data_IF_350935618815
#
_entry.id   IF_350935618815
#
_cell.length_a   1.000
_cell.length_b   1.000
_cell.length_c   1.000
_cell.angle_alpha   90.00
_cell.angle_beta   90.00
_cell.angle_gamma   90.00
#
_symmetry.space_group_name_H-M   'P 1'
#
loop_
_entity.id
_entity.type
_entity.pdbx_description
1 polymer ?
#
# COMPACT_ATOMS: atom_id res chain seq x y z
N UNK A 1 -32.08 1.64 12.91
CA UNK A 1 -30.91 1.58 13.00
C UNK A 1 -30.22 0.96 12.54
N UNK A 2 -29.41 0.65 11.24
CA UNK A 2 -28.29 -0.06 10.46
C UNK A 2 -27.97 -0.67 11.91
N UNK A 3 -27.61 -2.00 12.19
CA UNK A 3 -26.76 -2.64 13.25
C UNK A 3 -25.50 -2.28 13.28
N UNK A 4 -24.73 -2.15 14.23
CA UNK A 4 -23.20 -1.96 13.82
C UNK A 4 -22.35 -2.18 12.99
N UNK A 5 -22.55 -3.61 12.61
CA UNK A 5 -21.32 -3.85 11.67
C UNK A 5 -22.21 -4.13 10.25
N UNK A 6 -23.00 -2.95 9.87
CA UNK A 6 -23.05 -2.49 8.46
C UNK A 6 -22.96 -1.16 8.30
N UNK A 7 -22.24 -0.16 9.10
CA UNK A 7 -21.84 0.75 8.90
C UNK A 7 -20.65 0.62 7.97
N UNK A 8 -20.28 1.74 6.50
CA UNK A 8 -19.69 1.39 5.98
C UNK A 8 -18.73 1.39 6.46
N UNK A 9 -17.87 2.48 7.32
CA UNK A 9 -16.31 2.71 7.67
C UNK A 9 -16.09 1.62 8.56
N UNK A 10 -16.61 0.92 9.39
CA UNK A 10 -16.56 -0.35 10.21
C UNK A 10 -16.33 -1.87 9.23
N UNK A 11 -17.34 -1.61 8.14
CA UNK A 11 -16.85 -2.69 7.31
C UNK A 11 -16.00 -2.93 6.38
N UNK A 12 -15.57 -1.34 6.45
CA UNK A 12 -14.25 -0.94 5.14
C UNK A 12 -13.21 -1.77 6.09
N UNK A 13 -12.68 -0.88 7.28
CA UNK A 13 -11.95 -1.25 8.16
C UNK A 13 -11.57 -2.51 8.66
N UNK A 14 -12.67 -3.43 8.31
CA UNK A 14 -12.89 -5.01 8.95
C UNK A 14 -12.58 -5.46 8.01
N UNK A 15 -12.73 -5.30 6.41
CA UNK A 15 -12.52 -5.98 5.58
C UNK A 15 -11.06 -5.90 5.42
N UNK A 16 -10.12 -5.12 5.54
CA UNK A 16 -9.36 -4.52 5.45
C UNK A 16 -8.22 -5.51 6.15
N UNK A 17 -8.81 -5.17 7.74
CA UNK A 17 -8.11 -6.20 8.61
C UNK A 17 -8.56 -7.48 8.16
N UNK A 18 -9.18 -8.31 7.97
CA UNK A 18 -8.93 -9.76 7.31
C UNK A 18 -8.57 -9.86 6.56
N UNK A 19 -8.19 -9.27 5.41
CA UNK A 19 -7.54 -9.12 3.84
C UNK A 19 -5.83 -9.14 4.37
N UNK A 20 -5.76 -8.27 5.17
CA UNK A 20 -4.11 -8.32 5.59
C UNK A 20 -3.36 -8.89 6.73
N UNK A 21 -4.51 -9.52 7.56
CA UNK A 21 -4.04 -10.84 8.76
C UNK A 21 -3.41 -11.60 7.77
N UNK A 22 -3.31 -12.21 7.03
CA UNK A 22 -2.46 -13.72 6.52
C UNK A 22 -1.23 -13.00 6.11
N UNK A 23 -0.69 -11.45 5.40
CA UNK A 23 0.11 -11.02 4.88
C UNK A 23 1.06 -10.91 6.44
N UNK A 24 0.71 -10.07 7.31
CA UNK A 24 1.32 -10.13 9.08
C UNK A 24 2.18 -11.12 8.85
N UNK A 25 1.47 -12.24 9.55
CA UNK A 25 2.61 -13.72 9.78
C UNK A 25 3.35 -13.59 8.74
N UNK A 26 3.52 -13.61 7.40
CA UNK A 26 4.50 -13.92 6.38
C UNK A 26 5.15 -13.00 6.88
N UNK A 27 5.35 -11.19 6.67
CA UNK A 27 6.19 -10.42 6.82
C UNK A 27 6.54 -10.33 8.17
N UNK A 28 6.25 -10.41 9.11
CA UNK A 28 6.98 -10.78 10.67
C UNK A 28 7.61 -11.69 10.56
N UNK A 29 7.64 -12.98 9.73
CA UNK A 29 8.75 -13.72 9.91
C UNK A 29 9.73 -13.13 8.43
N UNK A 30 9.39 -12.03 8.01
CA UNK A 30 10.53 -11.86 6.92
C UNK A 30 11.68 -10.41 7.57
N UNK A 31 10.81 -9.84 8.80
CA UNK A 31 11.44 -8.93 9.49
C UNK A 31 11.02 -7.35 8.82
N UNK A 32 9.59 -7.55 8.13
CA UNK A 32 9.45 -6.17 7.73
C UNK A 32 7.75 -5.87 8.03
N UNK A 33 7.24 -5.04 8.19
CA UNK A 33 5.81 -4.44 7.88
C UNK A 33 4.72 -4.24 7.00
N UNK A 34 3.57 -4.27 7.15
CA UNK A 34 2.73 -4.35 6.07
C UNK A 34 3.27 -3.04 5.42
N UNK A 35 3.73 -1.65 5.84
CA UNK A 35 3.62 -0.45 5.45
C UNK A 35 4.95 -0.21 4.66
N UNK A 36 5.77 -0.82 4.82
CA UNK A 36 7.25 -1.33 4.75
C UNK A 36 7.16 -2.15 3.26
N UNK A 37 6.07 -3.35 3.68
CA UNK A 37 6.00 -4.14 2.41
C UNK A 37 5.23 -3.50 1.33
N UNK A 38 4.57 -2.42 1.48
CA UNK A 38 3.70 -1.74 0.03
C UNK A 38 5.14 -0.63 -0.67
N UNK A 39 6.00 -0.33 0.12
CA UNK A 39 7.03 0.67 -0.47
C UNK A 39 7.85 -0.22 -1.23
N UNK A 40 8.51 -1.88 -0.78
CA UNK A 40 9.22 -2.28 -1.68
C UNK A 40 8.26 -3.08 -2.52
N UNK A 41 6.53 -3.46 -2.45
CA UNK A 41 6.43 -4.05 -3.88
C UNK A 41 6.31 -2.94 -4.96
N UNK A 42 5.97 -1.48 -4.58
CA UNK A 42 6.08 -0.76 -5.72
C UNK A 42 7.25 -0.11 -5.87
N UNK A 43 8.35 -0.12 -5.14
CA UNK A 43 10.00 0.05 -5.47
C UNK A 43 10.22 -0.99 -6.64
N UNK A 44 9.44 -2.34 -6.70
CA UNK A 44 10.31 -3.52 -7.07
C UNK A 44 9.08 -3.16 -8.77
N UNK A 45 8.29 -3.43 -9.37
CA UNK A 45 7.83 -2.93 -10.35
C UNK A 45 8.12 -1.37 -11.03
N UNK A 46 9.37 -1.31 -10.86
CA UNK A 46 9.91 0.01 -11.78
C UNK A 46 10.86 0.81 -10.89
N UNK A 47 11.17 1.68 -11.74
CA UNK A 47 12.52 3.03 -11.71
C UNK A 47 12.37 3.19 -10.17
N UNK A 48 13.47 4.26 -9.85
CA UNK A 48 13.78 5.03 -8.59
C UNK A 48 12.29 6.17 -8.58
N UNK A 49 11.95 6.27 -7.10
CA UNK A 49 10.43 7.25 -7.37
C UNK A 49 10.94 8.29 -5.79
N UNK A 50 10.15 9.39 -6.28
CA UNK A 50 10.23 10.40 -5.29
C UNK A 50 9.26 10.05 -4.03
N UNK A 51 9.27 10.32 -2.90
CA UNK A 51 8.23 10.52 -1.69
C UNK A 51 7.24 10.59 -1.94
N UNK A 52 6.88 11.83 -2.35
CA UNK A 52 5.61 12.11 -3.10
C UNK A 52 4.66 10.90 -3.78
N UNK A 53 5.25 10.72 -4.88
CA UNK A 53 4.64 9.16 -5.70
C UNK A 53 4.47 8.40 -4.75
N UNK A 54 5.58 7.98 -3.66
CA UNK A 54 5.18 6.88 -3.15
C UNK A 54 4.32 7.25 -1.64
N UNK A 55 4.05 8.33 -1.32
CA UNK A 55 2.88 8.70 -0.60
C UNK A 55 1.66 7.93 -0.67
N UNK A 56 1.36 8.48 -2.51
CA UNK A 56 0.08 8.50 -3.49
C UNK A 56 -0.02 6.49 -3.54
N UNK A 57 0.77 6.29 -3.63
CA UNK A 57 0.88 4.70 -4.42
C UNK A 57 0.94 3.68 -3.00
N UNK A 58 1.73 4.17 -2.00
CA UNK A 58 1.58 3.32 -0.77
C UNK A 58 -0.14 4.09 0.08
N UNK A 59 -0.17 4.96 -0.02
CA UNK A 59 -1.49 4.82 0.90
C UNK A 59 -0.87 5.42 1.95
N UNK A 60 0.18 6.06 2.30
CA UNK A 60 0.91 6.64 3.55
C UNK A 60 1.19 7.97 3.62
N UNK A 61 0.41 8.67 4.44
CA UNK A 61 1.12 10.04 5.29
C UNK A 61 2.07 10.30 5.35
N UNK A 62 2.79 11.27 4.59
CA UNK A 62 4.31 11.97 4.58
C UNK A 62 5.03 11.77 5.64
N UNK A 63 4.50 11.54 7.01
CA UNK A 63 5.69 11.78 8.07
C UNK A 63 5.52 10.22 8.45
N UNK A 64 4.85 9.44 8.06
CA UNK A 64 5.06 7.83 8.51
C UNK A 64 6.04 7.08 7.37
N UNK A 65 5.89 8.02 6.00
CA UNK A 65 6.52 7.62 4.93
C UNK A 65 8.13 8.08 5.46
N UNK A 66 8.36 9.29 5.47
CA UNK A 66 9.57 9.28 5.54
C UNK A 66 10.30 8.46 6.66
N UNK A 67 9.45 7.87 7.90
CA UNK A 67 10.22 7.36 8.76
C UNK A 67 10.21 5.81 8.55
N UNK A 68 9.65 5.32 6.89
CA UNK A 68 9.43 3.97 6.94
C UNK A 68 10.60 3.97 5.96
N UNK A 69 11.10 5.21 5.21
CA UNK A 69 11.93 5.08 4.14
C UNK A 69 13.49 5.50 4.59
N UNK A 70 13.45 5.90 6.02
CA UNK A 70 14.59 5.93 7.45
C UNK A 70 14.80 4.55 7.67
N UNK A 71 14.26 4.07 8.30
CA UNK A 71 14.36 2.90 8.47
C UNK A 71 14.70 1.40 7.00
N UNK A 72 13.93 1.63 5.79
CA UNK A 72 14.79 0.93 5.07
C UNK A 72 15.77 1.11 4.39
N UNK A 73 16.13 2.57 4.46
CA UNK A 73 17.26 2.80 3.65
C UNK A 73 18.72 2.63 5.17
N UNK A 74 18.06 2.56 6.67
CA UNK A 74 19.26 2.06 7.73
C UNK A 74 19.17 0.24 7.23
N UNK A 75 18.56 -0.54 7.15
CA UNK A 75 18.43 -2.20 6.89
C UNK A 75 18.73 -2.07 5.44
N UNK A 76 19.61 -1.21 4.38
CA UNK A 76 20.15 -1.50 3.03
C UNK A 76 19.27 -2.04 2.26
N UNK A 77 17.99 -1.89 2.09
CA UNK A 77 16.87 -2.68 1.76
C UNK A 77 16.78 -1.47 0.13
N UNK A 78 17.13 -0.03 0.62
CA UNK A 78 16.53 1.08 -0.52
C UNK A 78 17.93 2.07 -0.14
N UNK A 79 18.11 2.57 -1.71
CA UNK A 79 19.22 3.33 -1.62
C UNK A 79 18.72 5.01 -2.46
N UNK A 80 19.07 5.89 -1.84
CA UNK A 80 18.74 7.13 -2.79
C UNK A 80 19.78 6.95 -4.42
N UNK A 81 18.97 7.86 -5.00
CA UNK A 81 19.26 7.99 -6.12
C UNK A 81 18.94 9.77 -6.55
N UNK A 82 20.40 10.36 -6.91
CA UNK A 82 20.22 11.63 -7.16
C UNK A 82 19.51 12.16 -8.69
N UNK A 83 18.65 12.74 -8.79
CA UNK A 83 18.06 13.17 -9.57
C UNK A 83 18.39 14.53 -10.64
N UNK A 84 18.31 14.59 -11.43
CA UNK A 84 19.21 15.63 -12.47
C UNK A 84 18.32 17.08 -11.77
N UNK A 85 17.02 17.56 -11.05
CA UNK A 85 16.63 18.20 -9.82
C UNK A 85 17.29 18.08 -8.64
N UNK A 86 18.01 18.91 -8.27
CA UNK A 86 18.70 18.36 -7.13
C UNK A 86 17.75 18.60 -6.12
N UNK A 87 16.68 19.06 -6.16
CA UNK A 87 15.73 18.92 -5.30
C UNK A 87 14.79 18.18 -5.08
N UNK A 88 15.14 17.08 -5.76
CA UNK A 88 13.89 15.63 -5.69
C UNK A 88 14.35 14.46 -5.68
N UNK A 89 14.95 14.31 -3.93
CA UNK A 89 15.29 12.92 -4.08
C UNK A 89 14.57 11.91 -4.20
N UNK A 90 15.36 10.67 -5.07
CA UNK A 90 14.41 9.37 -5.48
C UNK A 90 14.73 8.36 -4.51
N UNK A 91 14.29 7.16 -4.68
CA UNK A 91 14.78 6.28 -4.17
C UNK A 91 14.38 5.05 -4.79
N UNK A 92 15.25 3.86 -4.84
CA UNK A 92 14.98 2.53 -5.47
C UNK A 92 15.33 1.62 -4.28
N UNK A 93 14.82 0.26 -4.56
CA UNK A 93 15.53 -0.68 -4.24
C UNK A 93 17.02 -1.14 -4.66
N UNK A 94 17.39 -2.00 -3.27
CA UNK A 94 19.00 -2.16 -3.51
C UNK A 94 19.03 -3.89 -3.61
N UNK A 95 19.96 -4.50 -4.49
CA UNK A 95 20.41 -5.84 -4.21
C UNK A 95 19.17 -6.65 -3.70
N UNK A 96 19.97 -6.49 -2.16
CA UNK A 96 19.38 -7.13 -0.83
C UNK A 96 17.44 -6.63 -0.35
N UNK A 97 17.32 -5.02 -1.37
CA UNK A 97 15.45 -5.33 -1.44
C UNK A 97 14.89 -5.90 -1.95
N UNK A 98 15.85 -5.96 -3.57
CA UNK A 98 14.92 -7.23 -3.87
C UNK A 98 14.83 -8.43 -3.78
N UNK A 99 16.33 -8.96 -3.02
CA UNK A 99 15.90 -10.32 -2.26
C UNK A 99 14.62 -10.70 -1.13
N UNK A 100 14.86 -9.49 -0.36
CA UNK A 100 13.32 -9.50 0.56
C UNK A 100 12.16 -9.39 -0.38
N UNK A 101 11.91 -8.52 -1.60
CA UNK A 101 11.10 -8.90 -1.99
C UNK A 101 10.36 -9.80 -3.12
N UNK A 102 11.63 -10.74 -3.56
CA UNK A 102 11.08 -12.16 -3.72
C UNK A 102 11.21 -13.42 -2.94
N UNK A 103 11.68 -12.96 -1.43
CA UNK A 103 11.33 -13.73 -0.46
C UNK A 103 9.84 -13.44 -0.51
N UNK A 104 9.04 -12.37 -0.48
CA UNK A 104 8.18 -11.98 0.13
C UNK A 104 6.76 -12.53 -1.08
N UNK A 105 7.00 -12.17 -2.64
CA UNK A 105 6.22 -12.05 -3.94
C UNK A 105 5.55 -13.43 -4.11
N UNK A 106 6.34 -14.83 -3.52
CA UNK A 106 5.41 -15.86 -4.45
C UNK A 106 4.09 -16.04 -3.07
N UNK A 107 4.42 -15.47 -1.82
CA UNK A 107 3.51 -16.44 -0.28
C UNK A 107 2.43 -15.05 -0.56
N UNK A 108 2.57 -13.75 -1.19
CA UNK A 108 2.03 -12.85 -1.46
C UNK A 108 0.74 -12.85 -2.66
N UNK A 109 1.46 -13.62 -3.73
CA UNK A 109 0.88 -14.27 -4.93
C UNK A 109 0.11 -15.38 -3.64
N UNK A 110 0.15 -16.22 -3.62
CA UNK A 110 -0.53 -17.61 -3.09
C UNK A 110 -1.50 -16.89 -2.31
N UNK A 111 -0.98 -16.20 -1.18
CA UNK A 111 -2.45 -15.40 -0.18
C UNK A 111 -3.86 -14.51 -0.94
N UNK A 112 -3.05 -14.23 -2.09
CA UNK A 112 -4.21 -13.42 -2.88
C UNK A 112 -5.01 -14.34 -4.27
N UNK A 113 -4.36 -15.71 -4.26
CA UNK A 113 -4.85 -16.46 -5.03
C UNK A 113 -6.23 -17.12 -4.37
N UNK A 114 -5.27 -17.88 -3.06
CA UNK A 114 -6.33 -18.10 -2.25
C UNK A 114 -7.54 -17.66 -1.29
N UNK A 115 -7.17 -16.14 -1.73
CA UNK A 115 -8.36 -14.85 -1.06
C UNK A 115 -9.41 -15.40 -2.34
N UNK A 116 -8.97 -15.16 -3.90
CA UNK A 116 -9.53 -14.86 -4.76
C UNK A 116 -10.31 -16.36 -5.23
N UNK A 117 -9.50 -17.60 -5.11
CA UNK A 117 -10.16 -18.97 -5.26
C UNK A 117 -11.43 -19.00 -4.90
N UNK A 118 -11.12 -18.40 -3.21
CA UNK A 118 -12.39 -18.42 -2.10
C UNK A 118 -13.66 -17.53 -2.71
N UNK A 119 -13.34 -16.87 -2.58
CA UNK A 119 -14.31 -15.61 -2.77
C UNK A 119 -15.14 -15.51 -4.02
N UNK A 120 -13.77 -16.11 -5.34
CA UNK A 120 -14.78 -15.96 -6.85
C UNK A 120 -14.15 -14.54 -7.52
N UNK A 121 -13.37 -15.14 -8.30
CA UNK A 121 -12.76 -13.77 -8.91
C UNK A 121 -13.90 -12.58 -9.77
N UNK A 122 -15.25 -12.91 -9.92
CA UNK A 122 -15.76 -11.69 -10.77
C UNK A 122 -16.32 -11.23 -9.49
N UNK A 123 -16.43 -11.75 -8.00
CA UNK A 123 -17.37 -10.89 -7.30
C UNK A 123 -16.10 -9.87 -6.22
N UNK A 124 -14.82 -10.84 -7.05
CA UNK A 124 -13.75 -9.86 -6.27
C UNK A 124 -13.27 -8.65 -7.01
N UNK A 125 -13.12 -8.91 -8.47
CA UNK A 125 -13.44 -7.57 -9.70
C UNK A 125 -14.38 -6.95 -9.44
N UNK A 126 -15.21 -7.30 -9.07
CA UNK A 126 -16.66 -6.51 -9.13
C UNK A 126 -16.51 -5.53 -8.05
N UNK A 127 -16.24 -6.30 -6.66
CA UNK A 127 -15.56 -5.24 -4.86
C UNK A 127 -14.23 -4.41 -5.46
N UNK A 128 -13.99 -4.79 -6.43
CA UNK A 128 -12.71 -3.79 -6.50
C UNK A 128 -13.15 -2.52 -7.39
N UNK A 129 -14.08 -2.83 -7.97
CA UNK A 129 -14.64 -1.55 -9.40
C UNK A 129 -15.36 -1.15 -8.22
N UNK A 130 -16.18 -1.75 -7.34
CA UNK A 130 -16.89 -0.75 -6.31
C UNK A 130 -16.60 0.45 -5.25
N UNK A 131 -15.08 -0.44 -5.00
CA UNK A 131 -14.35 -0.06 -3.64
C UNK A 131 -13.42 1.70 -5.00
N UNK A 132 -13.29 1.43 -5.87
CA UNK A 132 -12.55 2.34 -6.59
C UNK A 132 -13.67 3.20 -6.96
N UNK A 133 -14.82 2.98 -7.39
CA UNK A 133 -15.82 3.98 -7.57
C UNK A 133 -16.48 4.83 -5.83
N UNK A 134 -16.51 4.28 -4.95
CA UNK A 134 -16.47 4.44 -3.60
C UNK A 134 -15.76 5.34 -3.74
N UNK A 135 -14.26 5.11 -3.59
CA UNK A 135 -13.20 6.27 -3.03
C UNK A 135 -13.37 7.38 -3.74
N UNK A 136 -13.53 7.27 -5.44
CA UNK A 136 -13.67 8.30 -5.72
C UNK A 136 -14.65 9.37 -5.85
N UNK A 137 -15.85 8.66 -5.75
CA UNK A 137 -17.36 9.52 -5.13
C UNK A 137 -16.67 10.40 -3.81
N UNK A 138 -16.37 9.53 -3.15
CA UNK A 138 -15.92 9.93 -1.78
C UNK A 138 -14.48 11.40 -1.28
N UNK A 139 -13.89 11.43 -2.55
CA UNK A 139 -12.96 12.15 -2.72
C UNK A 139 -13.22 13.56 -3.30
N UNK A 140 -14.32 13.27 -4.44
CA UNK A 140 -15.23 14.60 -4.45
C UNK A 140 -16.10 15.28 -4.02
N UNK A 141 -16.72 14.50 -3.20
CA UNK A 141 -17.39 15.27 -2.23
C UNK A 141 -17.08 15.82 -1.16
N UNK A 142 -15.87 15.27 -0.76
CA UNK A 142 -15.00 16.19 0.17
C UNK A 142 -14.13 17.66 -0.22
N UNK A 143 -13.74 17.40 -1.83
CA UNK A 143 -12.92 18.30 -2.50
C UNK A 143 -13.61 19.25 -2.75
N UNK A 144 -15.55 19.25 -2.83
CA UNK A 144 -16.65 20.46 -3.22
C UNK A 144 -16.76 21.15 -1.76
N UNK A 145 -16.71 19.92 -1.05
CA UNK A 145 -16.47 21.05 0.59
C UNK A 145 -15.73 22.08 1.42
N UNK A 146 -14.36 21.31 1.08
CA UNK A 146 -13.01 21.96 0.85
C UNK A 146 -13.11 23.54 -0.08
N UNK A 147 -14.00 23.52 -0.97
CA UNK A 147 -13.90 24.34 -2.18
C UNK A 147 -15.25 25.56 -1.73
N UNK A 148 -16.10 24.92 -0.95
CA UNK A 148 -17.56 25.59 -0.83
C UNK A 148 -17.64 26.48 0.94
N UNK A 149 -16.44 26.51 1.38
CA UNK A 149 -16.05 27.30 2.80
C UNK A 149 -15.39 28.65 2.44
N UNK A 150 -14.94 29.03 1.05
CA UNK A 150 -14.50 30.59 1.04
C UNK A 150 -15.70 31.44 0.90
#
# INVERSE_FOLDING_TARGET
>A
MKSYDRALPIALLRAREATLAPFRRELDAIGLTVQQWRVIRVLAEGEARTAGELSALCVLMPPSLSRILKTLTAHGLIARVEDEDARRVRVRLTPAGHEKYHEMAGKSAAIYARLEAAFGTARMEQLLDLLTDLRETADRLNGEVDSGAG
#
